data_IF_194231681064
#
_entry.id   IF_194231681064
#
_cell.length_a   1.000
_cell.length_b   1.000
_cell.length_c   1.000
_cell.angle_alpha   90.00
_cell.angle_beta   90.00
_cell.angle_gamma   90.00
#
_symmetry.space_group_name_H-M   'P 1'
#
loop_
_entity.id
_entity.type
_entity.pdbx_description
1 polymer ?
#
# COMPACT_ATOMS: atom_id res chain seq x y z
N UNK A 1 -7.16 10.03 0.08
CA UNK A 1 -6.27 10.39 0.73
C UNK A 1 -7.39 10.06 2.21
N UNK A 2 -6.77 9.43 3.27
CA UNK A 2 -7.37 9.27 4.68
C UNK A 2 -6.11 9.76 5.44
N UNK A 3 -6.64 10.65 6.89
CA UNK A 3 -6.02 11.17 7.23
C UNK A 3 -5.69 12.86 7.10
N UNK A 4 -5.18 13.41 7.41
CA UNK A 4 -4.94 15.11 7.38
C UNK A 4 -6.08 15.81 7.97
N UNK A 5 -6.86 16.69 6.24
CA UNK A 5 -7.63 17.24 7.01
C UNK A 5 -9.37 16.23 6.56
N UNK A 6 -8.69 15.23 6.91
CA UNK A 6 -9.96 13.90 7.21
C UNK A 6 -10.10 12.94 7.77
N UNK A 7 -10.98 12.01 8.10
CA UNK A 7 -10.64 11.13 9.16
C UNK A 7 -9.54 9.99 8.25
N UNK A 8 -9.24 10.07 9.70
CA UNK A 8 -7.87 9.07 9.55
C UNK A 8 -8.60 7.49 9.97
N UNK A 9 -7.24 5.73 9.76
CA UNK A 9 -7.53 5.06 10.10
C UNK A 9 -7.41 4.55 11.34
N UNK A 10 -7.02 5.06 12.79
CA UNK A 10 -6.62 5.05 13.55
C UNK A 10 -8.26 4.74 14.15
N UNK A 11 -9.15 4.11 14.35
CA UNK A 11 -10.51 4.01 14.86
C UNK A 11 -11.26 2.83 14.30
N UNK A 12 -11.88 2.38 15.48
CA UNK A 12 -12.79 0.70 15.21
C UNK A 12 -13.71 0.66 14.34
N UNK A 13 -14.06 1.82 13.85
CA UNK A 13 -14.96 1.56 12.72
C UNK A 13 -15.02 2.79 11.58
N UNK A 14 -15.00 2.42 10.60
CA UNK A 14 -14.47 3.77 9.42
C UNK A 14 -15.27 3.85 8.60
N UNK A 15 -16.28 4.92 7.87
CA UNK A 15 -16.60 4.72 6.46
C UNK A 15 -16.21 4.96 5.02
N UNK A 16 -15.45 3.83 4.25
CA UNK A 16 -15.21 3.83 2.51
C UNK A 16 -16.20 3.53 1.81
N UNK A 17 -15.94 4.24 0.67
CA UNK A 17 -15.66 3.94 -0.74
C UNK A 17 -16.19 2.68 -0.94
N UNK A 18 -16.54 2.17 -1.80
CA UNK A 18 -16.33 0.69 -2.40
C UNK A 18 -14.95 0.45 -2.79
N UNK A 19 -15.20 1.62 -3.97
CA UNK A 19 -13.94 1.74 -4.47
C UNK A 19 -12.23 2.09 -3.95
N UNK A 20 -12.45 2.25 -2.84
CA UNK A 20 -11.48 2.41 -1.98
C UNK A 20 -10.57 1.57 -1.16
N UNK A 21 -11.63 0.44 -1.46
CA UNK A 21 -11.33 -1.01 -0.49
C UNK A 21 -11.21 -2.33 -1.34
N UNK A 22 -10.22 -3.20 -1.20
CA UNK A 22 -10.11 -4.46 -1.38
C UNK A 22 -10.21 -5.51 -0.64
N UNK A 23 -10.48 -6.74 -1.17
CA UNK A 23 -10.04 -7.97 -0.27
C UNK A 23 -8.64 -8.36 0.18
N UNK A 24 -8.00 -8.76 1.37
CA UNK A 24 -7.42 -9.07 1.85
C UNK A 24 -7.09 -10.49 1.18
N UNK A 25 -5.73 -10.56 1.14
CA UNK A 25 -5.04 -12.28 0.07
C UNK A 25 -6.00 -13.09 1.35
N UNK A 26 -5.99 -14.28 1.22
CA UNK A 26 -6.37 -15.35 1.79
C UNK A 26 -5.53 -15.79 2.52
N UNK A 27 -4.27 -15.85 2.39
CA UNK A 27 -2.91 -16.36 3.14
C UNK A 27 -2.02 -15.43 4.19
N UNK A 28 -2.57 -14.20 4.24
CA UNK A 28 -2.17 -13.48 5.41
C UNK A 28 -3.06 -12.68 6.15
N UNK A 29 -2.45 -12.55 7.38
CA UNK A 29 -2.96 -12.10 8.63
C UNK A 29 -3.69 -10.34 8.42
N UNK A 30 -4.50 -9.97 8.93
CA UNK A 30 -5.03 -8.70 8.99
C UNK A 30 -3.93 -7.64 9.20
N UNK A 31 -2.97 -8.03 10.27
CA UNK A 31 -1.66 -7.44 10.60
C UNK A 31 -1.17 -7.27 9.42
N UNK A 32 -0.23 -8.20 8.49
CA UNK A 32 -0.09 -8.22 7.78
C UNK A 32 -0.24 -7.47 6.57
N UNK A 33 -1.81 -7.78 5.98
CA UNK A 33 -2.42 -6.92 4.75
C UNK A 33 -2.29 -5.63 5.60
N UNK A 34 -2.41 -5.09 6.73
CA UNK A 34 -2.71 -3.86 6.97
C UNK A 34 -0.99 -3.25 6.55
N UNK A 35 -0.30 -3.63 6.08
CA UNK A 35 1.08 -3.22 6.06
C UNK A 35 0.77 -2.92 4.36
N UNK A 36 0.48 -3.01 3.21
CA UNK A 36 0.04 -2.94 2.30
C UNK A 36 -0.36 -1.94 1.81
N UNK A 37 -1.42 -1.28 1.72
CA UNK A 37 -2.28 -0.34 1.18
C UNK A 37 -1.31 1.08 1.18
N UNK A 38 -0.04 1.15 2.15
CA UNK A 38 0.31 2.68 2.03
C UNK A 38 1.82 2.01 1.18
N UNK A 39 2.32 1.48 2.34
CA UNK A 39 4.04 1.18 1.07
C UNK A 39 4.17 0.00 0.03
N UNK A 40 3.46 -1.00 0.45
CA UNK A 40 3.30 -1.83 -0.59
C UNK A 40 2.91 -1.44 -1.98
N UNK A 41 1.89 -0.87 -2.02
CA UNK A 41 1.35 -0.23 -3.29
C UNK A 41 2.44 1.03 -3.95
N UNK A 42 2.35 2.10 -2.92
CA UNK A 42 3.27 2.90 -3.17
C UNK A 42 4.73 2.13 -4.26
N UNK A 43 5.18 1.33 -3.84
CA UNK A 43 6.68 0.51 -4.42
C UNK A 43 6.08 0.08 -5.74
N UNK A 44 5.04 -0.99 -5.43
CA UNK A 44 4.62 -1.47 -6.74
C UNK A 44 4.28 -0.60 -7.97
N UNK A 45 3.37 0.62 -7.73
CA UNK A 45 2.85 1.99 -8.32
C UNK A 45 4.46 2.35 -9.26
N UNK A 46 5.39 2.72 -8.34
CA UNK A 46 6.61 3.10 -8.72
C UNK A 46 7.39 2.15 -9.32
N UNK A 47 7.60 0.95 -9.28
CA UNK A 47 8.44 -0.06 -10.05
C UNK A 47 7.79 -0.67 -11.33
N UNK A 48 6.31 -1.13 -11.07
CA UNK A 48 5.28 -1.61 -11.93
C UNK A 48 4.66 -0.92 -12.87
N UNK A 49 3.88 -0.22 -12.20
CA UNK A 49 3.12 0.63 -13.04
C UNK A 49 3.26 1.69 -13.70
N UNK A 50 4.34 2.33 -13.07
CA UNK A 50 4.81 3.20 -13.91
C UNK A 50 6.20 3.43 -14.22
N UNK A 51 7.37 2.87 -13.35
CA UNK A 51 8.49 2.86 -13.80
C UNK A 51 8.73 0.99 -14.97
N UNK A 52 8.33 0.38 -14.97
CA UNK A 52 8.13 -0.55 -15.95
C UNK A 52 9.42 -1.54 -15.90
N UNK A 53 9.81 -1.50 -14.52
CA UNK A 53 11.48 -2.59 -14.40
C UNK A 53 11.61 -3.59 -14.90
N UNK A 54 12.42 -4.25 -15.32
CA UNK A 54 12.59 -5.61 -15.87
C UNK A 54 13.37 -6.13 -15.35
N UNK A 55 13.81 -7.60 -16.08
CA UNK A 55 14.84 -8.31 -15.28
C UNK A 55 16.12 -8.24 -15.97
N UNK A 56 17.22 -7.85 -14.98
CA UNK A 56 18.35 -6.88 -15.70
C UNK A 56 18.38 -5.95 -15.23
N UNK A 57 17.66 -4.79 -14.39
CA UNK A 57 17.77 -3.50 -14.91
C UNK A 57 18.15 -3.54 -13.34
N UNK A 58 18.68 -2.25 -12.97
CA UNK A 58 19.60 -2.11 -11.41
C UNK A 58 18.71 -0.79 -10.86
N UNK A 59 17.95 -1.65 -9.57
CA UNK A 59 17.14 -0.30 -8.90
C UNK A 59 17.85 0.01 -7.82
N UNK A 60 18.22 1.27 -7.46
CA UNK A 60 18.37 1.97 -6.08
C UNK A 60 17.15 1.85 -4.76
N UNK A 61 17.31 1.27 -4.21
CA UNK A 61 16.42 1.44 -2.94
C UNK A 61 16.97 2.59 -1.88
N UNK A 62 15.98 3.89 -1.75
CA UNK A 62 16.95 4.65 -0.64
C UNK A 62 15.48 4.70 0.77
N UNK A 63 16.54 4.25 1.94
CA UNK A 63 15.70 4.19 3.23
C UNK A 63 14.79 3.15 3.08
N UNK A 64 15.68 2.09 3.66
CA UNK A 64 14.84 0.55 3.23
C UNK A 64 14.10 -0.25 4.46
N UNK A 65 14.12 0.63 5.89
CA UNK A 65 13.22 0.38 6.98
C UNK A 65 12.20 1.42 7.35
N UNK A 66 11.82 1.51 6.44
CA UNK A 66 10.71 3.16 6.53
C UNK A 66 9.40 2.48 6.68
#
# INVERSE_FOLDING_TARGET
MLGGPRDGVMQEYMVLRQEGVVRAPRHMTALEAATLPCAAVTAWNALVAQGGVKAGDVVLVQGTGG
#
